data_IF_963400089340
#
_entry.id   IF_963400089340
#
_cell.length_a   1.000
_cell.length_b   1.000
_cell.length_c   1.000
_cell.angle_alpha   90.00
_cell.angle_beta   90.00
_cell.angle_gamma   90.00
#
_symmetry.space_group_name_H-M   'P 1'
#
loop_
_entity.id
_entity.type
_entity.pdbx_description
1 polymer ?
#
# COMPACT_ATOMS: atom_id res chain seq x y z
N UNK A 1 -33.28 -7.92 -19.53
CA UNK A 1 -32.43 -8.76 -18.24
C UNK A 1 -31.60 -9.73 -19.24
N UNK A 2 -30.39 -8.98 -19.51
CA UNK A 2 -29.08 -9.96 -20.07
C UNK A 2 -28.32 -10.21 -19.34
N UNK A 3 -28.24 -11.43 -18.20
CA UNK A 3 -27.29 -12.28 -17.68
C UNK A 3 -25.70 -12.69 -18.74
N UNK A 4 -24.87 -11.78 -18.33
CA UNK A 4 -23.53 -12.35 -18.94
C UNK A 4 -22.77 -13.26 -17.76
N UNK A 5 -22.41 -14.15 -18.49
CA UNK A 5 -21.56 -15.04 -17.56
C UNK A 5 -20.43 -15.15 -18.13
N UNK A 6 -19.61 -14.09 -17.19
CA UNK A 6 -17.50 -14.24 -17.35
C UNK A 6 -17.22 -14.81 -16.97
N UNK A 7 -17.40 -16.31 -16.77
CA UNK A 7 -16.37 -17.24 -16.27
C UNK A 7 -15.17 -17.17 -16.59
N UNK A 8 -14.39 -16.36 -16.10
CA UNK A 8 -13.00 -16.19 -16.28
C UNK A 8 -11.84 -17.10 -15.10
N UNK A 9 -11.75 -18.72 -15.72
CA UNK A 9 -10.66 -19.27 -15.12
C UNK A 9 -9.45 -18.80 -15.14
N UNK A 10 -8.79 -19.15 -13.64
CA UNK A 10 -8.11 -19.20 -13.13
C UNK A 10 -6.96 -19.57 -13.58
N UNK A 11 -5.35 -19.05 -14.35
CA UNK A 11 -4.73 -18.56 -14.97
C UNK A 11 -3.59 -19.69 -13.37
N UNK A 12 -3.30 -20.81 -14.00
CA UNK A 12 -2.38 -21.53 -13.12
C UNK A 12 -0.93 -20.83 -13.06
N UNK A 13 -0.98 -20.25 -12.06
CA UNK A 13 0.45 -19.13 -11.57
C UNK A 13 1.58 -20.48 -11.82
N UNK A 14 2.90 -20.29 -12.11
CA UNK A 14 3.51 -21.04 -12.28
C UNK A 14 4.70 -20.90 -10.80
N UNK A 15 5.18 -21.73 -9.80
CA UNK A 15 6.03 -21.78 -8.75
C UNK A 15 6.99 -20.47 -8.71
N UNK A 16 6.89 -19.89 -8.03
CA UNK A 16 7.91 -18.84 -7.55
C UNK A 16 9.19 -19.62 -7.00
N UNK A 17 10.23 -19.61 -7.79
CA UNK A 17 11.78 -20.09 -7.30
C UNK A 17 12.14 -19.35 -5.91
N UNK A 18 12.33 -19.58 -4.86
CA UNK A 18 12.81 -19.00 -3.57
C UNK A 18 14.12 -19.49 -3.54
N UNK A 19 14.96 -18.31 -4.18
CA UNK A 19 16.20 -18.13 -3.49
C UNK A 19 16.50 -17.39 -2.63
N UNK A 20 17.32 -18.24 -1.22
CA UNK A 20 17.32 -17.60 0.41
C UNK A 20 18.32 -16.75 0.10
N UNK A 21 18.29 -15.56 0.29
CA UNK A 21 19.78 -15.09 0.78
C UNK A 21 19.82 -15.20 2.45
N UNK A 22 21.00 -15.54 2.69
CA UNK A 22 21.67 -15.88 3.78
C UNK A 22 21.76 -13.95 4.35
N UNK A 23 20.80 -13.95 5.21
CA UNK A 23 21.21 -13.14 6.35
C UNK A 23 22.19 -13.54 7.25
N UNK A 24 23.61 -12.85 7.06
CA UNK A 24 24.92 -13.24 8.72
C UNK A 24 24.17 -12.96 9.92
N UNK A 25 23.56 -14.04 10.73
CA UNK A 25 23.17 -13.50 11.70
C UNK A 25 24.44 -13.57 12.65
N UNK A 26 24.39 -12.40 13.45
CA UNK A 26 24.96 -11.47 14.01
C UNK A 26 24.21 -12.07 15.74
N UNK A 27 25.31 -13.11 16.47
CA UNK A 27 24.76 -13.75 17.55
C UNK A 27 24.09 -12.58 18.62
N UNK A 28 24.25 -11.43 18.36
CA UNK A 28 23.81 -10.63 19.58
C UNK A 28 23.09 -9.45 19.28
N UNK A 29 22.37 -9.41 18.27
CA UNK A 29 21.10 -8.40 17.42
C UNK A 29 19.58 -9.18 17.73
N UNK A 30 19.23 -8.30 18.10
CA UNK A 30 17.37 -8.34 18.09
C UNK A 30 16.87 -9.48 16.67
N UNK A 31 16.51 -10.40 17.29
CA UNK A 31 16.00 -11.60 16.62
C UNK A 31 14.94 -10.49 15.35
N UNK A 32 15.40 -10.31 14.30
CA UNK A 32 13.96 -9.48 13.54
C UNK A 32 12.89 -11.12 13.13
N UNK A 33 12.04 -10.74 13.17
CA UNK A 33 11.00 -11.73 12.77
C UNK A 33 10.65 -11.83 10.65
N UNK A 34 11.48 -10.59 10.50
CA UNK A 34 10.84 -10.62 8.93
C UNK A 34 12.36 -11.07 8.43
N UNK A 35 12.22 -11.95 6.97
CA UNK A 35 13.34 -12.17 6.01
C UNK A 35 12.96 -11.63 4.97
N UNK A 36 14.20 -11.31 4.37
CA UNK A 36 14.75 -10.77 2.95
C UNK A 36 14.93 -11.75 1.94
N UNK A 37 13.57 -11.67 1.18
CA UNK A 37 13.80 -12.91 -0.39
C UNK A 37 13.83 -12.01 -1.43
N UNK A 38 14.95 -12.46 -2.68
CA UNK A 38 14.97 -11.94 -4.15
C UNK A 38 13.41 -13.17 -4.45
N UNK A 39 13.02 -12.44 -5.47
CA UNK A 39 12.47 -12.67 -6.20
C UNK A 39 12.20 -12.38 -7.96
N UNK A 40 13.38 -13.32 -8.45
CA UNK A 40 13.40 -13.38 -10.79
C UNK A 40 12.15 -12.89 -10.77
N UNK A 41 12.11 -12.31 -11.40
CA UNK A 41 11.10 -11.76 -12.39
C UNK A 41 11.60 -12.53 -13.45
N UNK A 42 10.61 -14.05 -13.95
CA UNK A 42 10.99 -14.65 -15.36
C UNK A 42 11.26 -14.03 -16.61
N UNK A 43 10.57 -12.70 -16.85
CA UNK A 43 10.46 -12.23 -18.29
C UNK A 43 11.90 -11.02 -17.93
N UNK A 44 11.69 -10.52 -17.21
CA UNK A 44 13.12 -9.15 -17.34
C UNK A 44 14.08 -10.11 -16.94
N UNK A 45 14.32 -10.72 -16.07
CA UNK A 45 15.11 -11.57 -15.35
C UNK A 45 16.21 -10.72 -14.53
N UNK A 46 15.65 -9.72 -13.59
CA UNK A 46 15.88 -8.80 -12.68
C UNK A 46 15.00 -9.49 -11.48
N UNK A 47 15.87 -9.50 -10.51
CA UNK A 47 16.02 -9.93 -8.91
C UNK A 47 15.25 -8.62 -8.28
N UNK A 48 14.54 -8.55 -7.55
CA UNK A 48 14.16 -7.79 -6.64
C UNK A 48 13.75 -8.43 -5.09
N UNK A 49 14.28 -7.14 -4.40
CA UNK A 49 14.16 -7.91 -3.13
C UNK A 49 13.21 -7.74 -2.13
N UNK A 50 12.17 -8.24 -1.54
CA UNK A 50 11.20 -7.39 -0.40
C UNK A 50 11.44 -8.41 0.73
N UNK A 51 10.47 -7.77 1.58
CA UNK A 51 10.56 -8.39 2.89
C UNK A 51 9.32 -9.36 3.20
N UNK A 52 9.64 -10.60 3.30
CA UNK A 52 8.68 -11.72 3.59
C UNK A 52 8.72 -12.11 5.22
N UNK A 53 7.38 -11.49 5.95
CA UNK A 53 7.27 -12.23 7.14
C UNK A 53 6.58 -13.48 7.16
N UNK A 54 7.16 -14.54 7.49
CA UNK A 54 6.26 -15.87 7.43
C UNK A 54 5.01 -16.32 8.59
N UNK A 55 5.27 -15.19 9.98
CA UNK A 55 4.13 -15.27 10.76
C UNK A 55 2.71 -14.71 10.14
N UNK A 56 2.90 -13.54 9.52
CA UNK A 56 1.61 -13.19 8.48
C UNK A 56 1.13 -13.82 7.68
N UNK A 57 2.35 -14.53 6.92
CA UNK A 57 1.52 -15.61 6.51
C UNK A 57 0.91 -16.71 6.49
N UNK A 58 1.41 -17.58 7.55
CA UNK A 58 1.06 -18.18 7.72
C UNK A 58 -0.26 -17.80 9.25
N UNK A 59 -0.59 -16.91 9.66
CA UNK A 59 -1.97 -16.88 10.14
C UNK A 59 -3.01 -16.47 8.98
N UNK A 60 -2.57 -16.52 7.45
CA UNK A 60 -3.35 -16.29 6.35
C UNK A 60 -4.00 -14.86 6.63
N UNK A 61 -3.34 -14.15 6.99
CA UNK A 61 -3.75 -12.89 7.07
C UNK A 61 -4.27 -12.25 5.63
N UNK A 62 -3.42 -12.55 4.64
CA UNK A 62 -4.08 -12.87 2.93
C UNK A 62 -5.16 -12.82 2.91
N UNK A 63 -5.93 -13.60 3.84
CA UNK A 63 -7.63 -13.91 3.60
C UNK A 63 -8.22 -13.21 4.50
N UNK A 64 -7.90 -11.86 5.03
CA UNK A 64 -8.92 -11.11 5.66
C UNK A 64 -9.49 -10.26 4.95
N UNK A 65 -11.17 -10.23 5.25
CA UNK A 65 -11.76 -8.97 4.43
C UNK A 65 -11.43 -7.31 4.07
N UNK A 66 -10.89 -7.01 4.99
CA UNK A 66 -10.00 -5.91 4.49
C UNK A 66 -8.54 -6.12 3.50
N UNK A 67 -7.82 -7.10 3.90
CA UNK A 67 -6.70 -7.90 3.08
C UNK A 67 -6.92 -7.75 1.47
N UNK A 68 -7.99 -8.17 1.38
CA UNK A 68 -8.67 -8.88 -0.07
C UNK A 68 -9.54 -7.62 -0.46
N UNK A 69 -10.02 -6.57 0.25
CA UNK A 69 -10.44 -5.39 -0.28
C UNK A 69 -9.40 -4.22 -1.21
N UNK A 70 -8.30 -4.35 0.08
CA UNK A 70 -7.10 -3.03 -0.17
C UNK A 70 -6.25 -3.64 -1.77
N UNK A 71 -6.72 -5.49 -1.99
CA UNK A 71 -5.58 -5.55 -3.16
C UNK A 71 -6.75 -5.50 -4.35
N UNK A 72 -8.15 -5.70 -4.23
CA UNK A 72 -8.66 -5.11 -4.89
C UNK A 72 -8.54 -3.69 -5.45
N UNK A 73 -8.41 -2.91 -4.78
CA UNK A 73 -8.46 -1.54 -4.57
C UNK A 73 -7.13 -1.05 -5.22
N UNK A 74 -6.10 -1.94 -4.91
CA UNK A 74 -4.60 -1.60 -5.78
C UNK A 74 -4.97 -1.96 -7.38
N UNK A 75 -5.44 -3.49 -7.58
CA UNK A 75 -5.77 -3.36 -8.89
C UNK A 75 -6.79 -3.03 -9.85
N UNK A 76 -7.81 -2.10 -9.29
CA UNK A 76 -9.04 -1.46 -9.62
C UNK A 76 -8.33 -0.28 -10.49
N UNK A 77 -9.08 0.11 -11.45
CA UNK A 77 -8.73 1.24 -12.50
C UNK A 77 -9.02 2.60 -12.03
N UNK A 78 -8.73 3.49 -11.65
CA UNK A 78 -8.44 4.88 -11.42
C UNK A 78 -10.11 5.57 -11.26
N UNK A 79 -11.27 5.20 -12.83
CA UNK A 79 -12.16 5.65 -12.92
C UNK A 79 -13.30 4.67 -12.49
N UNK A 80 -12.87 3.51 -11.53
CA UNK A 80 -13.88 3.00 -10.77
C UNK A 80 -13.56 2.99 -9.50
N UNK A 81 -14.93 3.22 -8.86
CA UNK A 81 -15.30 2.89 -7.31
C UNK A 81 -15.89 1.71 -6.45
N UNK A 82 -14.99 1.41 -5.51
CA UNK A 82 -16.47 0.37 -5.17
C UNK A 82 -16.97 1.17 -3.94
N UNK A 83 -17.92 0.92 -3.94
CA UNK A 83 -19.15 1.37 -2.41
C UNK A 83 -19.10 0.30 -1.27
N UNK A 84 -18.79 0.55 -0.21
CA UNK A 84 -18.15 0.02 0.94
C UNK A 84 -18.78 -0.06 1.95
N UNK A 85 -19.15 -0.84 2.90
CA UNK A 85 -19.19 -0.29 4.39
C UNK A 85 -17.51 0.03 5.00
N UNK A 86 -17.40 1.02 5.80
CA UNK A 86 -16.18 1.29 6.42
C UNK A 86 -15.94 0.10 7.33
N UNK A 87 -16.84 -0.05 7.97
CA UNK A 87 -16.25 -1.34 9.45
C UNK A 87 -15.44 -2.48 8.61
N UNK A 88 -16.26 -3.61 7.65
CA UNK A 88 -16.04 -4.83 7.13
C UNK A 88 -15.50 -4.59 5.67
N UNK A 89 -15.81 -3.43 5.18
CA UNK A 89 -14.98 -3.52 3.83
C UNK A 89 -15.51 -4.24 2.44
N UNK A 90 -16.91 -4.90 3.27
CA UNK A 90 -17.62 -4.97 1.99
C UNK A 90 -17.48 -4.85 0.60
N UNK A 91 -17.92 -5.35 -0.42
CA UNK A 91 -17.70 -4.77 -1.51
C UNK A 91 -19.35 -5.01 -1.79
N UNK A 92 -20.15 -3.48 -2.23
CA UNK A 92 -21.42 -3.80 -2.28
C UNK A 92 -21.86 -3.52 -4.00
N UNK A 93 -21.16 -2.28 -4.48
CA UNK A 93 -21.18 -2.26 -5.55
C UNK A 93 -19.86 -1.60 -6.45
N UNK A 94 -19.79 -1.76 -7.86
CA UNK A 94 -18.78 -0.67 -8.77
C UNK A 94 -19.48 -0.16 -9.36
N UNK A 95 -19.11 1.21 -9.67
CA UNK A 95 -19.53 2.02 -10.10
C UNK A 95 -18.32 2.82 -10.45
N UNK A 96 -18.58 3.57 -12.16
CA UNK A 96 -17.39 4.66 -12.46
C UNK A 96 -17.86 5.83 -11.34
N UNK A 97 -16.08 6.43 -11.48
CA UNK A 97 -15.36 7.32 -10.49
C UNK A 97 -16.83 8.88 -11.37
N UNK A 98 -16.66 8.90 -12.69
CA UNK A 98 -17.56 10.26 -12.77
C UNK A 98 -18.97 10.37 -12.90
N UNK A 99 -19.70 8.88 -12.58
CA UNK A 99 -20.67 8.91 -12.52
C UNK A 99 -21.50 9.60 -11.37
N UNK A 100 -20.25 9.22 -10.22
CA UNK A 100 -20.42 9.11 -8.96
C UNK A 100 -20.01 10.46 -8.62
N UNK A 101 -19.20 11.21 -9.42
CA UNK A 101 -18.94 12.80 -8.65
C UNK A 101 -20.02 13.24 -9.65
N UNK A 102 -20.78 13.33 -10.09
CA UNK A 102 -21.41 13.99 -11.31
C UNK A 102 -23.01 13.86 -10.32
N UNK A 103 -23.06 13.12 -9.15
CA UNK A 103 -24.06 13.50 -8.53
C UNK A 103 -24.21 14.31 -7.62
N UNK A 104 -25.39 14.69 -7.41
CA UNK A 104 -25.55 16.38 -6.43
C UNK A 104 -25.28 15.38 -4.80
N UNK A 105 -24.67 16.62 -3.75
CA UNK A 105 -24.44 15.92 -2.77
C UNK A 105 -26.26 15.13 -1.40
N UNK A 106 -27.28 15.89 -1.73
CA UNK A 106 -27.91 15.45 -1.46
C UNK A 106 -28.90 13.84 -1.73
N UNK A 107 -28.46 13.59 -3.52
CA UNK A 107 -28.33 12.11 -4.12
C UNK A 107 -27.67 11.16 -3.65
N UNK A 108 -26.01 11.61 -3.07
CA UNK A 108 -25.19 11.11 -2.71
C UNK A 108 -25.07 10.42 -0.98
N UNK A 109 -26.37 11.27 -0.30
CA UNK A 109 -26.29 11.15 0.98
C UNK A 109 -27.68 9.88 0.91
N UNK A 110 -28.90 10.29 -0.04
CA UNK A 110 -30.06 9.62 -0.16
C UNK A 110 -29.38 8.21 -0.34
N UNK A 111 -28.72 7.58 -1.40
CA UNK A 111 -28.08 6.96 -2.07
C UNK A 111 -27.97 5.81 -0.37
N UNK A 112 -26.90 6.36 0.35
CA UNK A 112 -25.88 6.20 1.15
C UNK A 112 -27.23 5.85 2.40
N UNK A 113 -27.86 6.14 2.47
CA UNK A 113 -29.40 6.35 3.16
C UNK A 113 -29.92 5.01 2.93
N UNK A 114 -30.35 5.31 1.78
CA UNK A 114 -30.84 3.71 1.06
C UNK A 114 -29.97 2.36 1.07
N UNK A 115 -28.72 2.48 1.07
CA UNK A 115 -27.61 1.47 1.30
C UNK A 115 -28.25 0.92 2.95
N UNK A 116 -27.77 2.10 3.92
CA UNK A 116 -27.69 1.56 5.31
C UNK A 116 -29.32 0.86 5.49
N UNK A 117 -30.09 1.55 4.93
CA UNK A 117 -32.04 0.81 5.09
C UNK A 117 -31.97 -0.34 5.03
N UNK A 118 -31.31 -0.65 3.30
CA UNK A 118 -31.03 -2.32 2.91
C UNK A 118 -30.89 -3.45 3.41
N UNK A 119 -29.31 -2.58 4.22
CA UNK A 119 -28.85 -3.45 5.06
C UNK A 119 -28.83 -3.67 6.53
N UNK A 120 -30.14 -2.80 7.04
CA UNK A 120 -30.27 -3.21 8.27
C UNK A 120 -29.01 -2.23 9.20
N UNK A 121 -27.98 -1.38 8.74
CA UNK A 121 -27.39 -1.05 9.40
C UNK A 121 -28.13 1.07 10.10
N UNK A 122 -27.37 0.95 11.13
CA UNK A 122 -27.71 2.02 11.67
C UNK A 122 -26.67 3.30 10.74
N UNK A 123 -27.08 5.18 11.51
CA UNK A 123 -25.94 5.98 11.16
C UNK A 123 -24.91 6.20 11.30
N UNK A 124 -24.66 5.02 12.13
CA UNK A 124 -22.96 5.07 13.23
C UNK A 124 -22.55 4.10 11.83
N UNK A 125 -23.04 3.55 10.82
CA UNK A 125 -22.22 2.60 9.89
C UNK A 125 -21.78 3.64 8.61
N UNK A 126 -20.61 4.41 8.34
CA UNK A 126 -20.32 4.76 7.33
C UNK A 126 -20.48 4.28 5.65
N UNK A 127 -21.07 4.16 4.94
CA UNK A 127 -20.89 3.89 3.71
C UNK A 127 -19.23 4.67 2.80
N UNK A 128 -18.81 3.88 2.95
CA UNK A 128 -17.87 5.17 1.99
C UNK A 128 -17.61 4.13 -0.01
N UNK A 129 -16.90 5.34 -0.40
CA UNK A 129 -16.51 4.71 -2.02
C UNK A 129 -15.20 5.11 -2.27
N UNK A 130 -14.25 3.81 -2.45
CA UNK A 130 -12.84 3.97 -2.91
C UNK A 130 -12.83 3.69 -4.08
N UNK A 131 -12.53 4.93 -4.51
CA UNK A 131 -11.90 4.56 -5.63
C UNK A 131 -10.43 4.00 -6.44
N UNK A 132 -10.06 3.00 -6.91
CA UNK A 132 -9.22 2.01 -7.51
C UNK A 132 -8.09 2.57 -7.62
N UNK A 133 -6.61 2.48 -7.08
CA UNK A 133 -5.22 2.76 -6.91
C UNK A 133 -4.36 1.90 -7.92
N UNK A 134 -4.85 1.29 -9.11
CA UNK A 134 -3.78 0.26 -9.75
C UNK A 134 -2.43 2.15 -10.71
N UNK A 135 -3.12 2.94 -10.81
CA UNK A 135 -2.22 3.93 -11.02
C UNK A 135 -1.14 4.68 -9.87
N UNK A 136 -1.69 4.33 -8.44
CA UNK A 136 -0.83 4.55 -7.68
C UNK A 136 0.07 3.64 -7.39
N UNK A 137 -0.42 2.28 -7.56
CA UNK A 137 0.91 1.35 -7.11
C UNK A 137 1.34 0.53 -8.77
N UNK A 138 2.73 1.23 -9.32
CA UNK A 138 3.69 0.51 -10.09
C UNK A 138 4.31 0.00 -9.01
N UNK A 139 4.36 -1.04 -8.70
CA UNK A 139 5.20 -2.36 -8.27
C UNK A 139 6.73 -2.62 -8.67
N UNK A 140 6.81 -2.36 -10.16
CA UNK A 140 8.27 -2.53 -10.84
C UNK A 140 9.53 -0.79 -10.14
N UNK A 141 8.40 0.16 -10.18
CA UNK A 141 9.41 1.15 -9.96
C UNK A 141 9.07 1.23 -8.16
N UNK A 142 8.13 0.49 -7.67
CA UNK A 142 8.25 0.63 -6.30
C UNK A 142 9.27 -0.44 -5.29
N UNK A 143 9.52 -1.59 -5.97
CA UNK A 143 10.50 -2.29 -5.79
C UNK A 143 12.25 -1.64 -5.72
N UNK A 144 12.71 -0.84 -6.57
CA UNK A 144 14.00 -0.48 -6.62
C UNK A 144 13.95 0.66 -5.10
N UNK A 145 12.65 1.34 -4.67
CA UNK A 145 12.50 2.03 -3.22
C UNK A 145 12.43 1.06 -2.47
N UNK A 146 11.74 0.08 -2.34
CA UNK A 146 12.00 -1.16 -0.91
C UNK A 146 13.65 -1.83 -1.03
N UNK A 147 14.00 -1.78 -1.94
CA UNK A 147 15.58 -2.40 -1.94
C UNK A 147 16.52 -1.50 -0.60
N UNK A 148 16.13 -0.40 -1.73
CA UNK A 148 17.01 0.86 -0.88
C UNK A 148 16.47 1.08 0.16
N UNK A 149 15.32 0.97 1.21
CA UNK A 149 14.63 1.26 2.35
C UNK A 149 15.37 0.06 3.20
N UNK A 150 14.91 -0.89 2.70
CA UNK A 150 15.37 -2.13 3.38
C UNK A 150 17.04 -2.58 3.31
N UNK A 151 17.92 -1.78 3.06
CA UNK A 151 19.44 -2.04 3.41
C UNK A 151 19.42 -0.97 3.80
N UNK A 152 18.73 0.01 4.06
CA UNK A 152 18.77 1.30 4.98
C UNK A 152 18.63 1.07 6.28
N UNK A 153 17.18 0.36 6.54
CA UNK A 153 16.87 -0.13 7.85
C UNK A 153 17.74 -1.01 8.57
N UNK A 154 17.91 -2.37 7.73
CA UNK A 154 19.04 -3.22 7.87
C UNK A 154 20.16 -2.75 8.90
N UNK A 155 20.72 -1.95 7.91
CA UNK A 155 21.93 -1.23 8.27
C UNK A 155 22.64 -0.75 9.53
N UNK A 156 20.83 -0.23 9.71
CA UNK A 156 20.45 0.94 11.20
C UNK A 156 19.78 -0.20 12.33
N UNK A 157 20.01 -1.35 12.07
CA UNK A 157 19.29 -2.30 13.23
C UNK A 157 17.98 -2.61 13.30
N UNK A 158 16.97 -1.15 12.33
CA UNK A 158 15.77 -1.32 12.43
C UNK A 158 14.77 -2.68 11.62
N UNK A 159 14.24 -3.38 11.75
CA UNK A 159 13.45 -4.35 10.92
C UNK A 159 12.98 -3.62 9.78
N UNK A 160 13.40 -4.54 8.51
CA UNK A 160 13.18 -3.75 7.15
C UNK A 160 11.90 -3.61 6.48
N UNK A 161 10.95 -4.76 7.17
CA UNK A 161 9.32 -5.02 7.29
C UNK A 161 8.57 -3.32 7.73
N UNK A 162 9.26 -2.41 8.50
CA UNK A 162 8.86 -0.93 8.52
C UNK A 162 8.88 -0.05 6.92
N UNK A 163 10.49 -0.06 6.58
CA UNK A 163 10.75 0.26 5.14
C UNK A 163 9.93 0.23 4.36
N UNK A 164 9.53 -1.54 4.19
CA UNK A 164 8.76 -2.06 2.78
C UNK A 164 7.06 -1.24 3.07
N UNK A 165 6.55 -1.38 3.95
CA UNK A 165 5.19 -0.96 4.55
C UNK A 165 5.45 0.59 4.77
N UNK A 166 5.85 1.09 4.61
CA UNK A 166 6.19 2.75 4.84
C UNK A 166 6.24 3.19 3.22
N UNK A 167 7.10 2.70 2.15
CA UNK A 167 7.13 3.18 1.31
C UNK A 167 6.04 2.32 0.29
N UNK A 168 5.56 1.55 0.73
CA UNK A 168 4.11 1.14 -0.37
C UNK A 168 2.82 1.97 -0.08
N UNK A 169 2.77 2.29 1.25
CA UNK A 169 1.79 3.23 1.63
C UNK A 169 1.84 4.30 1.17
N UNK A 170 2.98 4.97 1.48
CA UNK A 170 2.96 6.67 1.46
C UNK A 170 3.67 6.97 -0.02
N UNK A 171 4.50 6.40 -0.58
CA UNK A 171 5.23 6.65 -2.09
C UNK A 171 5.48 5.52 -3.20
N UNK A 172 4.59 4.63 -3.45
CA UNK A 172 4.84 3.80 -4.21
C UNK A 172 5.40 4.08 -5.35
N UNK A 173 5.16 4.65 -5.80
CA UNK A 173 5.41 5.38 -6.93
C UNK A 173 5.95 6.82 -7.61
N UNK A 174 5.24 8.20 -6.61
CA UNK A 174 5.98 9.41 -6.67
C UNK A 174 6.39 9.86 -5.77
N UNK A 175 7.12 10.64 -6.03
CA UNK A 175 7.79 11.92 -4.20
C UNK A 175 6.99 13.05 -4.84
N UNK A 176 5.41 12.62 -4.17
CA UNK A 176 4.37 14.16 -3.91
C UNK A 176 4.72 14.42 -2.35
N UNK A 177 4.11 16.06 -2.83
CA UNK A 177 3.59 16.61 -1.25
C UNK A 177 2.34 16.73 -1.24
N UNK A 178 1.85 16.06 0.13
CA UNK A 178 0.44 16.17 0.73
C UNK A 178 -0.14 16.85 0.48
N UNK A 179 -1.06 17.08 0.71
CA UNK A 179 -2.08 18.17 1.01
C UNK A 179 -1.87 18.51 2.46
N UNK A 180 -1.17 17.85 3.41
CA UNK A 180 -1.08 18.13 4.75
C UNK A 180 0.83 18.75 4.84
N UNK A 181 1.16 18.69 3.51
CA UNK A 181 2.72 19.09 3.82
C UNK A 181 3.82 17.72 4.12
N UNK A 182 3.25 17.03 3.77
CA UNK A 182 4.14 15.66 4.02
C UNK A 182 4.90 15.31 2.60
N UNK A 183 6.38 14.79 2.83
CA UNK A 183 7.05 15.18 1.60
C UNK A 183 8.10 13.84 1.89
N UNK A 184 8.52 13.66 0.26
CA UNK A 184 9.37 12.56 0.37
C UNK A 184 8.93 11.11 0.33
N UNK A 185 9.85 10.64 0.17
CA UNK A 185 9.49 8.50 0.44
C UNK A 185 8.66 8.70 1.62
N UNK A 186 9.21 8.81 2.62
CA UNK A 186 8.99 8.57 3.52
C UNK A 186 7.77 9.16 4.36
N UNK A 187 7.38 10.85 3.56
CA UNK A 187 6.16 11.36 3.45
C UNK A 187 6.24 12.38 5.06
N UNK A 188 7.45 12.84 5.72
CA UNK A 188 7.63 13.34 6.43
C UNK A 188 7.29 14.98 6.36
N UNK A 189 6.54 15.41 7.63
CA UNK A 189 5.88 16.27 7.98
C UNK A 189 7.16 17.48 7.96
N UNK A 190 7.26 18.61 7.91
CA UNK A 190 8.50 19.32 7.76
C UNK A 190 9.05 19.77 9.06
N UNK A 191 8.44 19.42 9.92
CA UNK A 191 8.98 20.02 11.95
C UNK A 191 9.42 18.53 12.22
N UNK A 192 9.35 17.39 11.42
CA UNK A 192 9.59 16.22 11.72
C UNK A 192 10.93 16.05 11.14
N UNK A 193 11.18 16.48 9.95
CA UNK A 193 12.31 15.82 9.35
C UNK A 193 13.22 17.06 9.88
N UNK A 194 12.85 18.68 10.48
CA UNK A 194 13.59 19.31 10.83
C UNK A 194 14.39 18.53 12.33
N UNK A 195 13.15 18.06 13.20
CA UNK A 195 13.67 17.90 14.01
C UNK A 195 14.91 16.24 14.73
N UNK A 196 14.62 15.55 13.13
CA UNK A 196 15.68 14.18 13.07
C UNK A 196 17.11 15.01 12.13
N UNK A 197 17.21 16.47 12.32
CA UNK A 197 18.38 16.89 11.59
C UNK A 197 17.92 16.99 9.44
N UNK A 198 17.18 17.31 9.31
CA UNK A 198 17.34 17.52 8.30
C UNK A 198 16.80 18.72 7.93
N UNK A 199 17.60 19.27 6.21
CA UNK A 199 17.73 20.72 6.33
C UNK A 199 16.26 20.58 5.03
N UNK A 200 15.50 21.87 5.82
CA UNK A 200 13.95 22.26 5.26
C UNK A 200 13.90 23.52 5.47
N UNK A 201 14.04 23.89 4.02
CA UNK A 201 13.78 25.82 3.84
C UNK A 201 13.51 25.96 2.34
N UNK A 202 13.09 27.10 2.55
CA UNK A 202 12.93 27.19 0.63
C UNK A 202 13.59 27.23 -0.63
N UNK A 203 15.23 26.65 -0.16
CA UNK A 203 16.15 26.84 -1.03
C UNK A 203 16.82 24.83 -1.01
N UNK A 204 16.27 24.11 0.10
CA UNK A 204 16.59 22.46 0.15
C UNK A 204 15.31 22.09 0.95
N UNK A 205 15.07 20.88 0.46
CA UNK A 205 14.21 20.62 1.21
C UNK A 205 14.44 18.58 0.97
N UNK A 206 15.72 18.55 1.74
CA UNK A 206 16.43 17.25 2.71
C UNK A 206 15.08 16.40 2.52
N UNK A 207 13.86 16.10 2.60
CA UNK A 207 13.11 15.14 2.56
C UNK A 207 12.77 14.44 1.52
N UNK A 208 13.32 15.04 0.29
CA UNK A 208 13.23 14.56 -1.21
C UNK A 208 14.43 13.54 -1.30
N UNK A 209 15.48 13.44 -0.27
CA UNK A 209 17.17 12.74 -0.80
C UNK A 209 16.09 11.39 0.26
N UNK A 210 16.21 10.38 -0.66
CA UNK A 210 15.85 9.12 0.25
C UNK A 210 16.61 8.49 1.17
N UNK A 211 17.80 8.44 1.28
CA UNK A 211 18.85 8.74 1.85
C UNK A 211 18.13 8.80 3.48
N UNK A 212 18.77 10.55 3.77
CA UNK A 212 18.45 11.16 4.44
C UNK A 212 16.96 10.69 5.15
N UNK A 213 15.92 11.12 3.70
CA UNK A 213 14.87 11.12 4.54
C UNK A 213 14.63 9.50 5.66
N UNK A 214 15.40 8.43 4.96
CA UNK A 214 15.26 7.03 5.48
C UNK A 214 15.83 6.89 6.85
N UNK A 215 17.37 8.03 7.14
CA UNK A 215 17.68 8.16 8.15
C UNK A 215 16.92 9.11 9.27
N UNK A 216 16.28 9.90 8.88
CA UNK A 216 15.45 10.58 10.01
C UNK A 216 13.86 9.94 10.28
N UNK A 217 13.34 8.59 9.39
CA UNK A 217 12.31 7.78 9.48
C UNK A 217 12.49 6.96 10.60
N UNK A 218 13.97 6.38 10.41
CA UNK A 218 14.61 5.48 11.28
C UNK A 218 14.84 6.15 13.08
N UNK A 219 15.02 7.02 13.53
CA UNK A 219 15.35 7.77 14.09
C UNK A 219 14.04 8.31 15.00
#
# INVERSE_FOLDING_TARGET
>A
IMAFDISVAPKKEKPIEKVPVKISKDENGPSLCSCVIGVCDPLSKVSHNYVFDKQIYDFKCDTIAQVRFWRNIMNLHQDTCIINVATHRNELKRIHNKEWSSLPDEQKTCFKDSVRTALGLDSTHRILLTTGKKFFYDFDRAFIQFEKGINCFIDNGVDPWYAQSILLIESPNKLQKSNAGAYGPFQLMKDVGRLFGLKVNRQMDERADFERSAYAAIS
#
